data_IF_151559636745
#
_entry.id   IF_151559636745
#
_cell.length_a   1.000
_cell.length_b   1.000
_cell.length_c   1.000
_cell.angle_alpha   90.00
_cell.angle_beta   90.00
_cell.angle_gamma   90.00
#
_symmetry.space_group_name_H-M   'P 1'
#
loop_
_entity.id
_entity.type
_entity.pdbx_description
1 polymer ?
#
# COMPACT_ATOMS: atom_id res chain seq x y z
N UNK A 1 45.03 25.25 -37.48
CA UNK A 1 45.07 25.86 -36.18
C UNK A 1 43.45 26.02 -36.02
N UNK A 2 42.99 25.03 -34.79
CA UNK A 2 41.89 24.76 -34.13
C UNK A 2 40.44 23.91 -34.69
N UNK A 3 40.85 22.18 -34.56
CA UNK A 3 40.13 21.37 -34.68
C UNK A 3 39.88 20.64 -33.58
N UNK A 4 40.54 21.24 -32.64
CA UNK A 4 40.20 19.92 -31.27
C UNK A 4 39.39 20.59 -30.30
N UNK A 5 38.49 21.37 -30.65
CA UNK A 5 37.89 22.49 -29.70
C UNK A 5 36.58 22.11 -28.93
N UNK A 6 36.04 20.89 -30.36
CA UNK A 6 34.32 20.44 -30.13
C UNK A 6 33.77 19.01 -30.07
N UNK A 7 35.19 18.12 -29.55
CA UNK A 7 35.10 17.33 -29.20
C UNK A 7 34.70 17.07 -27.59
N UNK A 8 34.71 17.63 -26.38
CA UNK A 8 34.91 18.16 -25.22
C UNK A 8 33.15 18.25 -24.79
N UNK A 9 32.33 18.54 -25.19
CA UNK A 9 31.40 18.91 -24.85
C UNK A 9 29.95 18.08 -25.23
N UNK A 10 30.03 16.97 -25.74
CA UNK A 10 28.93 15.97 -25.38
C UNK A 10 28.79 14.67 -24.82
N UNK A 11 30.35 14.65 -23.90
CA UNK A 11 29.87 13.66 -22.72
C UNK A 11 29.55 14.24 -21.33
N UNK A 12 28.57 15.20 -21.42
CA UNK A 12 27.73 15.43 -20.52
C UNK A 12 26.64 15.43 -20.72
N UNK A 13 25.61 14.90 -20.41
CA UNK A 13 24.29 15.08 -20.58
C UNK A 13 23.87 13.38 -20.77
N UNK A 14 24.02 12.28 -21.04
CA UNK A 14 23.30 11.01 -20.20
C UNK A 14 23.73 10.24 -18.94
N UNK A 15 23.49 11.44 -17.68
CA UNK A 15 23.20 10.17 -16.76
C UNK A 15 21.65 9.09 -17.42
N UNK A 16 21.81 8.37 -17.82
CA UNK A 16 20.72 7.45 -17.89
C UNK A 16 20.24 7.33 -16.61
N UNK A 17 18.95 7.10 -16.85
CA UNK A 17 18.05 7.23 -15.21
C UNK A 17 17.83 5.63 -15.02
N UNK A 18 19.36 4.91 -14.13
CA UNK A 18 19.17 3.70 -14.11
C UNK A 18 17.62 3.08 -12.99
N UNK A 19 16.62 3.21 -13.71
CA UNK A 19 15.79 3.05 -12.92
C UNK A 19 14.24 2.99 -14.31
N UNK A 20 13.19 2.54 -13.35
CA UNK A 20 12.03 2.75 -14.41
C UNK A 20 11.11 3.31 -13.08
N UNK A 21 10.01 3.67 -13.49
CA UNK A 21 8.98 5.23 -13.02
C UNK A 21 7.49 4.54 -13.62
N UNK A 22 6.64 4.08 -12.04
CA UNK A 22 5.13 4.13 -12.78
C UNK A 22 4.58 5.30 -13.38
N UNK A 23 3.88 5.37 -14.78
CA UNK A 23 3.45 6.91 -14.93
C UNK A 23 2.48 7.53 -14.39
N UNK A 24 1.49 6.82 -13.42
CA UNK A 24 0.60 7.81 -13.03
C UNK A 24 1.26 7.51 -11.28
N UNK A 25 1.27 6.72 -10.54
CA UNK A 25 2.11 6.88 -8.90
C UNK A 25 2.86 7.34 -9.03
N UNK A 26 3.93 7.48 -9.87
CA UNK A 26 5.19 7.99 -9.81
C UNK A 26 6.00 7.62 -9.11
N UNK A 27 5.88 5.77 -9.01
CA UNK A 27 6.94 4.75 -7.96
C UNK A 27 8.20 4.84 -9.24
N UNK A 28 8.96 5.19 -8.71
CA UNK A 28 10.57 5.17 -8.96
C UNK A 28 11.36 3.82 -8.33
N UNK A 29 12.15 3.00 -9.25
CA UNK A 29 13.04 2.15 -8.93
C UNK A 29 13.89 2.39 -9.26
N UNK A 30 15.49 2.50 -8.23
CA UNK A 30 16.50 3.11 -8.97
C UNK A 30 17.24 1.30 -9.39
N UNK A 31 18.15 0.72 -9.83
CA UNK A 31 18.09 -0.27 -10.64
C UNK A 31 20.04 -0.62 -9.62
N UNK A 32 19.90 -1.84 -8.92
CA UNK A 32 20.95 -2.28 -8.01
C UNK A 32 21.63 -3.80 -8.61
N UNK A 33 22.09 -3.86 -8.20
CA UNK A 33 22.83 -5.32 -8.20
C UNK A 33 22.34 -6.48 -6.98
N UNK A 34 22.30 -6.29 -5.69
CA UNK A 34 21.42 -6.90 -4.99
C UNK A 34 19.95 -7.12 -5.64
N UNK A 35 19.03 -8.07 -5.63
CA UNK A 35 17.65 -8.47 -5.73
C UNK A 35 17.26 -9.45 -5.34
N UNK A 36 15.81 -9.14 -5.16
CA UNK A 36 15.24 -10.55 -4.75
C UNK A 36 14.06 -10.08 -5.80
N UNK A 37 12.88 -11.69 -5.76
CA UNK A 37 11.80 -12.06 -6.52
C UNK A 37 10.81 -11.63 -5.63
N UNK A 38 9.63 -11.45 -5.61
CA UNK A 38 8.23 -11.62 -4.77
C UNK A 38 7.46 -12.10 -6.42
N UNK A 39 6.57 -13.44 -5.78
CA UNK A 39 5.50 -13.82 -6.85
C UNK A 39 4.68 -14.15 -5.78
N UNK A 40 3.05 -13.40 -6.24
CA UNK A 40 2.24 -13.37 -5.61
C UNK A 40 1.14 -13.88 -6.70
N UNK A 41 0.55 -14.65 -6.27
CA UNK A 41 -0.68 -15.75 -6.91
C UNK A 41 -2.03 -14.70 -7.00
N UNK A 42 -2.54 -14.08 -6.22
CA UNK A 42 -3.55 -13.13 -6.17
C UNK A 42 -3.46 -11.76 -4.99
N UNK A 43 -4.70 -11.26 -5.85
CA UNK A 43 -4.90 -9.82 -5.11
C UNK A 43 -6.65 -9.70 -4.72
N UNK A 44 -6.52 -9.62 -3.69
CA UNK A 44 -8.39 -8.97 -3.55
C UNK A 44 -8.59 -7.80 -3.20
N UNK A 45 -9.60 -6.94 -3.54
CA UNK A 45 -9.52 -5.50 -3.17
C UNK A 45 -10.59 -5.49 -3.40
N UNK A 46 -11.46 -5.25 -1.82
CA UNK A 46 -12.70 -4.71 -1.14
C UNK A 46 -13.32 -6.11 -1.12
N UNK A 47 -12.87 -7.55 -0.89
CA UNK A 47 -12.98 -8.85 -1.03
C UNK A 47 -13.79 -9.14 -2.98
N UNK A 48 -13.63 -8.57 -3.19
CA UNK A 48 -13.31 -9.06 -4.73
C UNK A 48 -12.03 -9.44 -4.85
N UNK A 49 -11.78 -10.38 -6.15
CA UNK A 49 -10.75 -10.59 -6.81
C UNK A 49 -10.28 -9.48 -7.92
N UNK A 50 -9.43 -9.04 -7.76
CA UNK A 50 -8.32 -7.80 -8.87
C UNK A 50 -8.32 -8.36 -10.52
N UNK A 51 -8.96 -7.57 -10.85
CA UNK A 51 -9.40 -8.11 -12.43
C UNK A 51 -7.66 -7.53 -13.39
N UNK A 52 -7.49 -8.58 -13.95
CA UNK A 52 -6.60 -8.27 -15.26
C UNK A 52 -6.85 -7.14 -15.83
N UNK A 53 -6.34 -6.22 -15.89
CA UNK A 53 -6.66 -4.68 -16.91
C UNK A 53 -5.27 -4.12 -17.18
N UNK A 54 -3.82 -4.40 -17.31
CA UNK A 54 -3.08 -3.96 -17.35
C UNK A 54 -2.95 -2.69 -16.67
N UNK A 55 -3.48 -2.37 -16.37
CA UNK A 55 -3.03 -0.61 -15.75
C UNK A 55 -3.18 -0.47 -13.89
N UNK A 56 -3.61 -1.68 -13.38
CA UNK A 56 -3.40 -1.97 -11.90
C UNK A 56 -1.71 -2.29 -11.45
N UNK A 57 -1.63 -2.03 -10.60
CA UNK A 57 0.09 -2.00 -10.47
C UNK A 57 0.66 -1.95 -8.88
N UNK A 58 1.27 -3.57 -9.07
CA UNK A 58 1.36 -4.02 -7.51
C UNK A 58 2.74 -2.82 -7.47
N UNK A 59 3.54 -2.39 -6.24
CA UNK A 59 4.49 -1.78 -5.80
C UNK A 59 5.20 -2.46 -4.37
N UNK A 60 6.23 -2.88 -4.08
CA UNK A 60 6.65 -3.40 -3.53
C UNK A 60 7.44 -1.98 -2.94
N UNK A 61 7.83 -2.14 -1.01
CA UNK A 61 8.63 -0.73 -0.09
C UNK A 61 9.07 -1.49 0.59
N UNK A 62 10.11 -0.83 0.81
CA UNK A 62 10.45 -0.67 2.19
C UNK A 62 11.01 0.60 2.66
N UNK A 63 10.29 0.91 3.65
CA UNK A 63 9.95 2.10 4.44
C UNK A 63 8.97 2.84 3.20
N UNK A 64 9.46 4.16 2.85
CA UNK A 64 8.82 4.94 1.92
C UNK A 64 9.46 4.79 0.69
N UNK A 65 10.26 3.91 0.43
CA UNK A 65 11.36 3.69 -1.01
C UNK A 65 10.47 2.80 -1.94
N UNK A 66 10.15 2.94 -2.73
CA UNK A 66 9.40 1.84 -3.86
C UNK A 66 11.01 1.01 -4.16
N UNK A 67 11.10 -0.35 -3.97
CA UNK A 67 12.28 -1.12 -4.51
C UNK A 67 11.56 -1.99 -5.47
N UNK A 68 10.63 -2.14 -5.88
CA UNK A 68 9.97 -3.15 -7.23
C UNK A 68 8.90 -2.55 -7.47
N UNK A 69 7.92 -3.27 -8.35
CA UNK A 69 6.68 -2.92 -8.52
C UNK A 69 6.74 -3.11 -10.48
N UNK A 70 5.75 -3.86 -10.36
CA UNK A 70 4.89 -4.34 -12.09
C UNK A 70 3.26 -4.77 -11.95
N UNK A 71 3.09 -4.16 -13.15
CA UNK A 71 1.30 -4.34 -13.68
C UNK A 71 0.73 -5.79 -12.93
N UNK A 72 -0.19 -5.42 -12.58
CA UNK A 72 -1.12 -7.00 -12.09
C UNK A 72 -1.46 -8.26 -12.97
N UNK A 73 -0.76 -9.21 -12.71
CA UNK A 73 -1.42 -10.43 -13.87
C UNK A 73 -2.44 -11.38 -12.91
N UNK A 74 -3.55 -11.58 -13.15
CA UNK A 74 -4.65 -12.60 -12.68
C UNK A 74 -3.33 -14.35 -12.64
N UNK A 75 -3.33 -14.78 -11.02
CA UNK A 75 -2.43 -16.00 -11.58
C UNK A 75 -1.05 -15.80 -10.61
N UNK A 76 -0.63 -14.93 -11.20
CA UNK A 76 1.20 -15.10 -11.44
C UNK A 76 1.51 -13.56 -11.23
N UNK A 77 2.13 -12.34 -10.51
CA UNK A 77 2.61 -11.31 -10.82
C UNK A 77 3.86 -11.65 -9.80
N UNK A 78 5.12 -10.74 -10.34
CA UNK A 78 6.32 -11.44 -10.70
C UNK A 78 7.24 -9.96 -10.29
N UNK A 79 7.37 -9.69 -9.41
CA UNK A 79 8.29 -8.16 -9.20
C UNK A 79 9.38 -8.34 -8.46
N UNK A 80 10.47 -7.79 -9.46
CA UNK A 80 12.06 -8.20 -9.31
C UNK A 80 11.97 -6.87 -8.00
N UNK A 81 12.43 -6.86 -7.02
CA UNK A 81 12.73 -5.75 -5.82
C UNK A 81 14.28 -5.68 -5.92
N UNK A 82 14.50 -4.31 -5.05
CA UNK A 82 16.21 -4.04 -5.43
C UNK A 82 16.47 -3.77 -3.88
N UNK A 83 17.50 -4.07 -3.63
CA UNK A 83 18.40 -3.88 -2.10
C UNK A 83 19.39 -3.28 -2.41
N UNK A 84 19.84 -3.06 -0.62
CA UNK A 84 21.32 -2.37 -0.76
C UNK A 84 22.18 -3.01 -0.79
N UNK A 85 23.08 -2.46 -2.45
CA UNK A 85 24.10 -3.03 -2.68
C UNK A 85 25.86 -2.55 -2.11
N UNK A 86 25.50 -1.57 -1.30
CA UNK A 86 26.41 -0.76 -0.49
C UNK A 86 26.21 0.54 -0.69
N UNK A 87 25.59 0.80 -2.09
CA UNK A 87 25.65 1.86 -2.99
C UNK A 87 24.42 2.85 -2.06
N UNK A 88 23.52 2.34 -1.97
CA UNK A 88 21.78 2.78 -1.44
C UNK A 88 21.58 2.47 -0.57
N UNK A 89 21.95 2.60 1.20
CA UNK A 89 21.29 2.47 2.25
C UNK A 89 20.00 2.54 2.55
N UNK A 90 18.77 3.28 1.74
CA UNK A 90 17.82 3.55 1.79
C UNK A 90 17.18 2.01 1.00
N UNK A 91 17.44 1.27 1.07
CA UNK A 91 17.17 -0.19 0.36
C UNK A 91 16.89 -1.20 1.10
N UNK A 92 16.54 -2.10 1.02
CA UNK A 92 16.45 -3.06 2.35
C UNK A 92 17.73 -4.10 2.24
N UNK A 93 18.28 -4.55 3.15
CA UNK A 93 19.42 -5.66 3.63
C UNK A 93 18.44 -7.18 3.94
N UNK A 94 19.00 -8.19 4.04
CA UNK A 94 18.70 -9.19 4.47
C UNK A 94 18.26 -9.16 5.73
N UNK A 95 16.62 -9.52 5.71
CA UNK A 95 16.06 -9.98 7.31
C UNK A 95 15.43 -8.57 7.16
N UNK A 96 15.24 -7.55 6.17
CA UNK A 96 14.17 -6.66 6.58
C UNK A 96 12.79 -7.12 5.69
N UNK A 97 11.76 -5.94 6.53
CA UNK A 97 10.16 -6.36 5.85
C UNK A 97 9.96 -5.30 5.11
N UNK A 98 9.58 -6.11 4.11
CA UNK A 98 8.68 -4.82 2.81
C UNK A 98 7.16 -4.95 3.10
N UNK A 99 6.34 -3.92 2.40
CA UNK A 99 4.88 -3.74 2.28
C UNK A 99 4.88 -3.57 0.96
N UNK A 100 3.78 -4.10 0.90
CA UNK A 100 2.77 -4.20 -0.36
C UNK A 100 1.71 -3.02 -0.75
N UNK A 101 1.49 -2.49 -1.83
CA UNK A 101 0.62 -1.71 -2.64
C UNK A 101 -0.32 -2.12 -3.87
N UNK A 102 -1.16 -1.51 -3.73
CA UNK A 102 -1.65 -1.86 -5.08
C UNK A 102 -2.34 -0.55 -5.41
N UNK A 103 -1.80 0.59 -6.88
CA UNK A 103 -2.21 1.34 -7.79
C UNK A 103 -4.14 0.71 -8.39
N UNK A 104 -5.14 1.09 -7.90
CA UNK A 104 -6.11 0.96 -9.16
C UNK A 104 -6.55 1.94 -9.95
N UNK A 105 -6.11 1.94 -11.24
CA UNK A 105 -6.42 2.90 -11.94
C UNK A 105 -7.71 3.24 -12.23
N UNK A 106 -8.57 2.45 -11.83
CA UNK A 106 -10.08 2.72 -11.97
C UNK A 106 -10.38 3.77 -11.15
N UNK A 107 -9.91 3.73 -9.99
CA UNK A 107 -11.07 4.82 -8.85
C UNK A 107 -9.60 5.63 -8.52
N UNK A 108 -8.17 5.89 -9.49
CA UNK A 108 -7.07 6.48 -8.82
C UNK A 108 -6.48 5.94 -7.36
N UNK A 109 -6.72 5.33 -7.07
CA UNK A 109 -6.44 4.64 -5.34
C UNK A 109 -4.92 3.84 -5.36
N UNK A 110 -4.57 4.18 -4.24
CA UNK A 110 -3.27 3.40 -3.62
C UNK A 110 -3.72 2.96 -2.42
N UNK A 111 -4.11 1.16 -2.39
CA UNK A 111 -4.22 0.63 -1.41
C UNK A 111 -2.83 0.01 -0.81
N UNK A 112 -2.80 -0.17 0.59
CA UNK A 112 -2.14 -0.98 0.86
C UNK A 112 -2.61 -2.37 1.31
N UNK A 113 -1.46 -2.99 0.76
CA UNK A 113 -2.02 -5.01 0.48
C UNK A 113 -1.65 -5.70 1.89
N UNK A 114 -2.32 -6.12 2.63
CA UNK A 114 -2.15 -6.89 3.80
C UNK A 114 -2.28 -8.62 3.57
N UNK A 115 -2.00 -9.38 4.66
CA UNK A 115 -1.96 -10.72 4.52
C UNK A 115 -2.22 -11.67 6.01
N UNK A 116 -2.74 -12.50 5.20
CA UNK A 116 -3.16 -13.48 6.49
C UNK A 116 -2.25 -14.03 7.19
N UNK A 117 -0.87 -14.47 6.15
CA UNK A 117 0.19 -14.92 6.57
C UNK A 117 1.29 -14.37 7.40
N UNK A 118 2.51 -13.95 7.61
CA UNK A 118 3.75 -13.41 7.71
C UNK A 118 4.56 -13.13 6.31
N UNK A 119 4.22 -12.17 5.78
CA UNK A 119 5.28 -11.65 4.45
C UNK A 119 6.59 -11.98 4.65
N UNK A 120 7.21 -12.78 3.83
CA UNK A 120 8.65 -13.14 4.01
C UNK A 120 9.45 -12.16 4.08
N UNK A 121 10.09 -11.99 5.09
CA UNK A 121 11.45 -11.05 5.07
C UNK A 121 12.50 -11.14 3.35
N UNK A 122 12.83 -9.72 3.09
CA UNK A 122 13.64 -9.85 2.19
C UNK A 122 15.22 -10.32 2.36
N UNK A 123 15.51 -11.49 0.92
CA UNK A 123 17.02 -11.78 0.94
C UNK A 123 17.24 -11.72 -0.15
N UNK A 124 18.60 -11.45 -0.54
CA UNK A 124 19.17 -11.07 -2.00
C UNK A 124 19.46 -12.52 -2.25
N UNK A 125 19.10 -12.65 -3.66
CA UNK A 125 18.69 -13.47 -4.55
C UNK A 125 18.28 -15.06 -4.10
N UNK A 126 16.85 -14.37 -3.57
CA UNK A 126 15.88 -14.97 -3.10
C UNK A 126 14.40 -14.99 -4.00
N UNK A 127 13.81 -16.17 -4.13
CA UNK A 127 12.09 -15.78 -4.67
C UNK A 127 11.23 -16.03 -3.60
N UNK A 128 10.17 -15.16 -3.07
CA UNK A 128 9.88 -15.54 -2.14
C UNK A 128 7.89 -15.34 -2.12
N UNK A 129 7.45 -16.54 -2.58
CA UNK A 129 5.95 -17.11 -2.49
C UNK A 129 5.07 -16.22 -1.77
N UNK A 130 3.89 -15.58 -1.93
CA UNK A 130 2.70 -14.82 -1.49
C UNK A 130 1.74 -15.48 -2.36
N UNK A 131 0.72 -16.45 -1.19
CA UNK A 131 -0.36 -16.41 -1.84
C UNK A 131 -1.19 -15.76 -2.36
N UNK A 132 -1.80 -15.05 -1.90
CA UNK A 132 -2.94 -14.38 -1.53
C UNK A 132 -2.31 -12.28 -0.77
N UNK A 133 -2.88 -11.53 -1.10
CA UNK A 133 -3.02 -9.80 -0.39
C UNK A 133 -4.34 -9.60 -0.81
N UNK A 134 -4.31 -8.45 -0.06
CA UNK A 134 -5.73 -7.89 0.48
C UNK A 134 -5.43 -6.69 0.49
N UNK A 135 -6.22 -5.90 -0.04
CA UNK A 135 -6.70 -4.28 0.02
C UNK A 135 -7.93 -3.92 0.35
N UNK A 136 -8.28 -3.16 1.41
CA UNK A 136 -9.27 -2.85 1.79
C UNK A 136 -9.28 -1.13 1.69
N UNK A 137 -10.16 -0.49 0.91
CA UNK A 137 -10.35 1.01 1.17
C UNK A 137 -10.50 1.53 2.87
N UNK A 138 -9.49 2.69 3.16
CA UNK A 138 -9.11 3.64 3.87
C UNK A 138 -8.31 2.64 5.05
N UNK A 139 -7.43 2.27 4.55
CA UNK A 139 -6.46 1.18 5.73
C UNK A 139 -7.12 0.19 6.62
N UNK A 140 -8.43 -0.12 6.10
CA UNK A 140 -8.87 -0.95 7.15
C UNK A 140 -8.31 -2.52 7.21
N UNK A 141 -7.83 -2.88 8.43
CA UNK A 141 -7.56 -3.85 8.68
C UNK A 141 -8.51 -5.37 8.28
N UNK A 142 -8.22 -6.37 7.26
CA UNK A 142 -8.96 -7.80 7.24
C UNK A 142 -9.61 -8.42 8.37
N UNK A 143 -10.53 -8.87 8.30
CA UNK A 143 -10.42 -10.25 9.55
C UNK A 143 -9.70 -11.16 9.26
N UNK A 144 -9.96 -11.95 10.18
CA UNK A 144 -8.87 -13.84 10.03
C UNK A 144 -9.04 -14.59 8.93
N UNK A 145 -10.29 -14.01 8.00
CA UNK A 145 -10.89 -14.90 6.96
C UNK A 145 -10.23 -13.85 5.16
N UNK A 146 -9.50 -12.53 5.97
CA UNK A 146 -9.35 -11.71 4.73
C UNK A 146 -10.31 -10.98 4.07
N UNK A 147 -11.28 -10.86 4.54
CA UNK A 147 -11.94 -10.04 4.37
C UNK A 147 -12.15 -8.78 4.66
N UNK A 148 -12.51 -7.80 3.67
CA UNK A 148 -12.63 -6.40 4.42
C UNK A 148 -14.48 -6.37 5.22
N UNK A 149 -14.22 -5.57 6.26
CA UNK A 149 -15.28 -5.28 7.24
C UNK A 149 -16.33 -4.30 6.12
N UNK A 150 -17.54 -5.04 5.97
CA UNK A 150 -18.81 -4.93 5.06
C UNK A 150 -18.94 -3.27 5.76
N UNK A 151 -18.92 -2.83 6.88
CA UNK A 151 -19.22 -1.15 7.46
C UNK A 151 -18.93 -1.23 8.73
N UNK A 152 -18.04 -0.26 8.63
CA UNK A 152 -17.43 0.51 10.11
C UNK A 152 -17.99 1.53 11.14
N UNK A 153 -19.39 1.53 10.39
CA UNK A 153 -20.45 2.54 11.04
C UNK A 153 -20.72 2.61 12.24
N UNK A 154 -20.80 1.32 13.16
CA UNK A 154 -20.50 0.92 14.82
C UNK A 154 -19.48 0.68 15.06
N UNK A 155 -18.48 0.05 14.57
CA UNK A 155 -16.91 -0.13 14.99
C UNK A 155 -16.24 0.48 14.30
N UNK A 156 -16.08 1.83 14.49
CA UNK A 156 -14.85 2.91 14.11
C UNK A 156 -13.56 2.43 14.27
N UNK A 157 -13.27 1.62 14.73
CA UNK A 157 -12.01 1.16 15.14
C UNK A 157 -11.58 0.05 14.91
N UNK A 158 -12.53 -0.73 14.31
CA UNK A 158 -12.37 -2.04 13.43
C UNK A 158 -11.98 -3.12 13.87
N UNK A 159 -12.34 -3.38 15.87
CA UNK A 159 -11.42 -4.40 16.69
C UNK A 159 -12.61 -5.08 16.54
N UNK A 160 -13.70 -5.23 16.06
CA UNK A 160 -14.42 -6.27 16.21
C UNK A 160 -15.62 -6.62 17.53
N UNK A 161 -15.35 -5.26 18.16
CA UNK A 161 -15.86 -4.93 19.68
C UNK A 161 -16.36 -4.11 19.48
N UNK A 162 -18.17 -3.39 19.59
CA UNK A 162 -18.61 -2.25 19.84
C UNK A 162 -18.56 -2.23 21.59
N UNK A 163 -17.69 -0.84 21.54
CA UNK A 163 -16.99 -0.41 22.58
C UNK A 163 -16.91 0.98 23.18
N UNK A 164 -16.35 1.44 24.45
CA UNK A 164 -15.85 2.51 24.91
C UNK A 164 -14.24 2.96 24.15
N UNK A 165 -13.85 2.34 23.29
CA UNK A 165 -12.81 2.50 22.16
C UNK A 165 -12.78 3.19 20.95
N UNK A 166 -14.56 2.47 20.51
CA UNK A 166 -14.84 3.10 19.09
C UNK A 166 -15.59 4.75 19.28
N UNK A 167 -15.62 4.83 20.93
CA UNK A 167 -16.27 6.35 21.53
C UNK A 167 -14.86 6.90 21.25
N UNK A 168 -13.79 6.54 21.97
CA UNK A 168 -11.96 7.01 21.72
C UNK A 168 -11.79 7.60 20.64
N UNK A 169 -11.81 6.39 19.30
CA UNK A 169 -11.48 6.78 18.00
C UNK A 169 -12.13 8.00 17.21
N UNK A 170 -13.80 8.09 17.15
CA UNK A 170 -14.21 9.09 16.92
C UNK A 170 -14.38 9.83 17.74
N UNK A 171 -14.20 10.66 18.87
CA UNK A 171 -13.94 11.97 19.30
C UNK A 171 -12.04 12.28 18.79
N UNK A 172 -11.03 11.10 18.71
CA UNK A 172 -9.91 11.49 18.05
C UNK A 172 -9.80 12.09 16.97
N UNK A 173 -10.66 11.13 16.11
CA UNK A 173 -11.02 11.93 14.39
C UNK A 173 -11.58 13.36 15.07
N UNK A 174 -12.71 13.28 15.35
CA UNK A 174 -13.42 14.73 15.51
C UNK A 174 -12.77 16.06 16.01
N UNK A 175 -11.53 16.01 16.95
CA UNK A 175 -10.72 16.88 17.44
C UNK A 175 -9.89 17.13 16.25
N UNK A 176 -9.15 16.24 15.76
CA UNK A 176 -7.71 16.41 15.02
C UNK A 176 -7.51 16.06 13.78
N UNK A 177 -8.47 15.83 12.98
CA UNK A 177 -8.38 15.33 11.94
C UNK A 177 -8.94 16.81 11.13
N UNK A 178 -8.49 17.79 10.17
CA UNK A 178 -8.84 19.11 9.70
C UNK A 178 -9.78 18.61 8.17
N UNK A 179 -8.90 17.52 7.54
CA UNK A 179 -9.80 16.99 6.08
C UNK A 179 -9.96 15.91 5.70
N UNK A 180 -10.19 14.90 6.97
CA UNK A 180 -10.44 12.95 6.96
C UNK A 180 -11.74 12.96 6.14
N UNK A 181 -12.05 12.24 5.06
CA UNK A 181 -13.17 11.97 4.70
C UNK A 181 -13.69 10.86 5.35
N UNK A 182 -14.69 10.90 5.38
CA UNK A 182 -15.51 10.57 6.62
C UNK A 182 -16.53 9.18 6.76
N UNK A 183 -15.86 7.85 6.81
CA UNK A 183 -15.91 6.82 5.95
C UNK A 183 -16.59 6.40 7.38
N UNK A 184 -15.82 5.94 8.26
CA UNK A 184 -16.07 4.95 9.23
C UNK A 184 -16.63 5.98 10.84
N UNK A 185 -18.00 5.71 11.02
CA UNK A 185 -18.51 5.79 12.38
C UNK A 185 -19.86 7.33 11.84
N UNK A 186 -19.95 7.44 10.75
CA UNK A 186 -21.14 8.03 10.62
C UNK A 186 -22.61 7.39 10.34
N UNK A 187 -22.69 7.13 11.83
CA UNK A 187 -23.91 6.28 11.61
C UNK A 187 -24.95 6.36 11.36
N UNK A 188 -25.45 7.67 11.22
CA UNK A 188 -27.08 8.37 10.86
C UNK A 188 -26.95 8.67 9.51
N UNK A 189 -25.43 8.64 8.94
CA UNK A 189 -25.87 8.66 7.64
C UNK A 189 -25.78 10.21 7.12
N UNK A 190 -25.72 10.90 7.84
CA UNK A 190 -25.76 12.55 7.70
C UNK A 190 -24.84 13.42 6.81
N UNK A 191 -23.74 12.59 6.54
CA UNK A 191 -22.29 12.66 5.69
C UNK A 191 -21.34 13.90 6.96
N UNK A 192 -21.58 13.69 8.09
CA UNK A 192 -20.85 14.48 9.14
C UNK A 192 -20.45 13.67 10.10
N UNK A 193 -19.51 13.51 10.39
CA UNK A 193 -18.70 13.27 11.46
C UNK A 193 -18.93 13.95 13.21
N UNK A 194 -20.01 13.82 14.01
CA UNK A 194 -20.19 14.95 14.68
C UNK A 194 -20.48 13.78 16.36
N UNK A 195 -21.05 14.97 17.01
CA UNK A 195 -21.18 14.82 18.42
C UNK A 195 -22.59 13.62 18.50
N UNK A 196 -23.26 13.93 17.15
CA UNK A 196 -24.64 12.94 17.33
C UNK A 196 -24.54 11.28 17.00
N UNK A 197 -23.14 10.84 16.48
CA UNK A 197 -22.85 9.51 16.06
C UNK A 197 -22.29 8.59 17.27
N UNK A 198 -21.09 9.72 18.20
CA UNK A 198 -20.79 9.34 19.68
C UNK A 198 -22.27 8.94 20.64
N UNK A 199 -23.13 9.78 20.10
CA UNK A 199 -24.64 9.52 21.02
C UNK A 199 -24.87 7.76 20.73
N UNK A 200 -25.44 7.87 19.44
CA UNK A 200 -25.65 6.39 19.15
C UNK A 200 -24.52 5.13 19.30
N UNK A 201 -24.05 5.43 18.89
CA UNK A 201 -22.92 4.18 19.72
C UNK A 201 -22.58 4.03 21.03
N UNK A 202 -22.79 5.49 21.94
CA UNK A 202 -23.46 4.87 23.32
C UNK A 202 -24.22 4.59 24.03
N UNK A 203 -25.41 4.69 22.83
CA UNK A 203 -26.87 4.37 23.48
C UNK A 203 -26.90 2.65 22.48
N UNK A 204 -25.76 2.62 21.88
CA UNK A 204 -25.50 1.09 21.52
C UNK A 204 -24.88 0.12 22.62
N UNK A 205 -23.90 0.70 23.09
CA UNK A 205 -23.12 0.07 23.94
C UNK A 205 -23.78 0.09 25.15
N UNK A 206 -25.00 0.84 25.64
CA UNK A 206 -25.61 0.82 26.82
C UNK A 206 -26.81 -0.46 26.53
N UNK A 207 -27.35 -0.64 25.93
CA UNK A 207 -28.57 -1.55 25.65
C UNK A 207 -27.93 -3.03 25.76
N UNK A 208 -26.55 -3.50 25.46
CA UNK A 208 -26.67 -4.73 25.73
C UNK A 208 -26.24 -5.13 27.68
#
# INVERSE_FOLDING_TARGET
>A
MNLIYIFFLASILFTEERGWTHPETGWEVITGTHMAIYMISGVFINNEEAEENHTDAIGVFFEDQCIGWDYYQNGLTIIPTIGDDGQNPQFPVNEDLVSFYIYDDSEDLVLNLQSLVDIPLWYVDTWQNISNLYGCEYDILIDSNGSCPESCDIDPNLDQNIDILDIMYLIDIILYCDDCEIFCGDINSDNQLDLQDIIIILEIILSE
#
